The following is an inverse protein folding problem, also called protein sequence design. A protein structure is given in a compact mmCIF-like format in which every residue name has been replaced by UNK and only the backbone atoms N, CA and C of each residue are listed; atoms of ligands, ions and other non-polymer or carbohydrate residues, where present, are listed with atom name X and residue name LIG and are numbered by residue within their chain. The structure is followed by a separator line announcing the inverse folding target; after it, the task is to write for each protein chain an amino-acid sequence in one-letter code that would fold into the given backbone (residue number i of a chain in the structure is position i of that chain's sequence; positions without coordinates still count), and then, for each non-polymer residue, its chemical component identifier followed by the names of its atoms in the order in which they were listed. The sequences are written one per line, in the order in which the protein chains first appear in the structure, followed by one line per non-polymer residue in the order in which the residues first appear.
data_IF_515212910933
#
_entry.id   IF_515212910933
#
_cell.length_a   1.000
_cell.length_b   1.000
_cell.length_c   1.000
_cell.angle_alpha   90.00
_cell.angle_beta   90.00
_cell.angle_gamma   90.00
#
_symmetry.space_group_name_H-M   'P 1'
#
loop_
_entity.id
_entity.type
_entity.pdbx_description
1 polymer ?
#
# COMPACT_ATOMS: atom_id res chain seq x y z
N UNK A 1 7.35 -9.72 9.19
CA UNK A 1 6.36 -10.22 8.06
C UNK A 1 5.40 -10.96 7.86
N UNK A 2 4.92 -10.50 9.67
CA UNK A 2 3.77 -11.75 9.73
C UNK A 2 2.55 -11.87 8.94
N UNK A 3 1.91 -11.14 8.13
CA UNK A 3 1.10 -11.01 7.89
C UNK A 3 0.65 -11.25 6.24
N UNK A 4 1.30 -11.72 5.60
CA UNK A 4 1.00 -12.45 4.16
C UNK A 4 -0.48 -12.25 3.70
N UNK A 5 -1.11 -11.04 3.47
CA UNK A 5 -2.28 -11.41 3.61
C UNK A 5 -3.12 -12.40 2.34
N UNK A 6 -3.64 -13.34 2.28
CA UNK A 6 -3.96 -14.44 1.23
C UNK A 6 -5.50 -13.65 0.81
N UNK A 7 -4.99 -13.33 -0.68
CA UNK A 7 -6.60 -13.10 -1.25
C UNK A 7 -7.22 -14.42 -1.98
N UNK A 8 -8.88 -14.10 -2.02
CA UNK A 8 -9.41 -15.28 -2.70
C UNK A 8 -9.55 -14.16 -4.52
N UNK A 9 -9.89 -15.32 -5.31
CA UNK A 9 -9.79 -14.75 -6.54
C UNK A 9 -10.76 -13.37 -6.93
N UNK A 10 -11.86 -13.55 -5.88
CA UNK A 10 -12.00 -12.04 -6.52
C UNK A 10 -11.82 -10.96 -5.64
N UNK A 11 -10.98 -11.07 -4.58
CA UNK A 11 -9.90 -9.66 -3.70
C UNK A 11 -8.99 -9.78 -5.11
N UNK A 12 -8.34 -10.97 -5.01
CA UNK A 12 -7.50 -10.43 -6.60
C UNK A 12 -7.57 -9.92 -7.70
N UNK A 13 -9.03 -10.29 -8.80
CA UNK A 13 -9.83 -9.44 -9.59
C UNK A 13 -9.56 -8.04 -8.95
N UNK A 14 -10.39 -7.86 -8.20
CA UNK A 14 -10.44 -6.23 -7.91
C UNK A 14 -9.19 -5.55 -7.50
N UNK A 15 -8.12 -6.32 -7.04
CA UNK A 15 -6.91 -5.47 -6.49
C UNK A 15 -6.09 -5.11 -8.05
N UNK A 16 -5.87 -6.42 -9.13
CA UNK A 16 -5.64 -5.80 -10.10
C UNK A 16 -6.39 -5.28 -10.88
N UNK A 17 -7.79 -4.85 -10.80
CA UNK A 17 -8.22 -3.78 -11.50
C UNK A 17 -7.94 -2.05 -11.03
N UNK A 18 -7.43 -2.41 -9.34
CA UNK A 18 -6.70 -1.37 -9.24
C UNK A 18 -5.66 -0.92 -9.44
N UNK A 19 -4.81 -2.08 -9.75
CA UNK A 19 -3.65 -2.01 -10.01
C UNK A 19 -3.34 -1.25 -11.14
N UNK A 20 -4.44 -1.57 -12.16
CA UNK A 20 -4.31 -1.05 -13.84
C UNK A 20 -4.76 0.02 -13.68
N UNK A 21 -5.69 0.63 -13.12
CA UNK A 21 -5.84 2.09 -12.84
C UNK A 21 -5.03 2.79 -12.62
N UNK A 22 -3.76 2.21 -11.37
CA UNK A 22 -3.29 3.38 -10.58
C UNK A 22 -1.98 3.48 -12.20
N UNK A 23 -1.66 2.67 -12.57
CA UNK A 23 -0.66 2.26 -13.54
C UNK A 23 -1.31 3.32 -14.80
N UNK A 24 -2.11 3.14 -15.24
CA UNK A 24 -2.66 4.48 -16.55
C UNK A 24 -2.85 5.69 -15.91
N UNK A 25 -2.70 5.74 -14.41
CA UNK A 25 -2.60 7.42 -14.22
C UNK A 25 -1.17 7.71 -14.49
N UNK A 26 0.14 6.79 -14.46
CA UNK A 26 1.39 6.62 -15.09
C UNK A 26 1.95 6.77 -16.26
N UNK A 27 0.70 6.85 -16.86
CA UNK A 27 0.83 6.42 -18.69
C UNK A 27 1.31 5.15 -18.93
N UNK A 28 0.75 4.26 -18.30
CA UNK A 28 0.89 2.89 -18.59
C UNK A 28 2.46 2.50 -17.78
N UNK A 29 3.35 3.23 -16.95
CA UNK A 29 4.86 2.79 -16.77
C UNK A 29 4.47 2.07 -15.21
N UNK A 30 4.60 0.86 -15.42
CA UNK A 30 4.58 0.31 -13.86
C UNK A 30 5.37 0.33 -13.20
N UNK A 31 6.79 0.78 -13.56
CA UNK A 31 7.79 0.71 -12.44
C UNK A 31 7.80 2.17 -11.85
N UNK A 32 7.42 3.57 -12.78
CA UNK A 32 7.24 4.77 -12.20
C UNK A 32 5.79 4.66 -11.73
N UNK A 33 5.14 3.96 -11.53
CA UNK A 33 3.69 3.73 -10.59
C UNK A 33 4.36 2.74 -9.25
N UNK A 34 5.17 1.64 -9.50
CA UNK A 34 5.82 0.90 -8.62
C UNK A 34 6.54 1.66 -7.41
N UNK A 35 7.59 2.92 -7.82
CA UNK A 35 8.62 3.70 -7.46
C UNK A 35 7.59 4.48 -6.81
N UNK A 36 6.37 5.12 -6.52
CA UNK A 36 5.57 6.08 -6.31
C UNK A 36 4.95 5.59 -5.22
N UNK A 37 4.50 4.03 -5.59
CA UNK A 37 3.25 3.09 -4.06
C UNK A 37 4.21 2.74 -3.28
N UNK A 38 5.68 2.52 -3.28
CA UNK A 38 6.85 2.57 -2.42
C UNK A 38 6.91 3.81 -1.25
N UNK A 39 7.34 4.92 -1.99
CA UNK A 39 7.45 5.97 -1.46
C UNK A 39 6.19 6.45 -0.87
N UNK A 40 4.82 6.27 -1.23
CA UNK A 40 3.66 6.70 -0.46
C UNK A 40 3.49 5.51 0.78
N UNK A 41 3.39 4.33 0.25
CA UNK A 41 3.38 3.09 1.83
C UNK A 41 4.67 3.58 3.12
N UNK A 42 5.43 3.85 2.30
CA UNK A 42 6.76 4.40 3.76
C UNK A 42 6.00 5.79 4.28
N UNK A 43 5.68 6.38 3.88
CA UNK A 43 5.02 7.87 4.56
C UNK A 43 3.85 6.94 4.73
N UNK A 44 2.71 6.45 4.47
CA UNK A 44 1.38 5.59 5.30
C UNK A 44 2.45 5.31 6.28
N UNK A 45 3.55 4.24 6.48
CA UNK A 45 3.58 3.79 7.92
C UNK A 45 4.14 4.78 9.13
N UNK A 46 5.14 5.99 8.44
CA UNK A 46 5.14 6.77 9.29
C UNK A 46 4.13 7.47 10.37
N UNK A 47 3.11 7.95 9.48
CA UNK A 47 2.08 8.27 9.95
C UNK A 47 1.75 7.42 10.56
N UNK A 48 1.45 5.99 10.22
CA UNK A 48 0.27 5.52 11.51
C UNK A 48 1.94 4.67 12.61
N UNK A 49 2.98 4.58 12.62
CA UNK A 49 3.88 4.50 13.50
C UNK A 49 3.63 5.84 14.71
N UNK A 50 3.71 7.30 14.04
CA UNK A 50 3.52 8.11 14.95
C UNK A 50 2.13 8.36 15.21
N UNK A 51 0.89 7.58 14.61
CA UNK A 51 -0.44 7.81 15.72
C UNK A 51 0.12 6.60 17.10
N UNK A 52 0.60 5.80 16.87
CA UNK A 52 0.51 4.46 17.80
C UNK A 52 1.64 4.87 18.90
N UNK A 53 2.55 5.46 19.03
CA UNK A 53 3.45 6.08 19.66
C UNK A 53 2.74 6.89 20.76
N UNK A 54 1.97 7.58 20.64
CA UNK A 54 1.44 8.08 21.90
C UNK A 54 0.78 6.72 23.10
N UNK A 55 0.42 5.31 22.28
CA UNK A 55 -0.59 4.95 22.92
C UNK A 55 0.11 3.95 23.42
N UNK A 56 1.89 3.85 23.11
CA UNK A 56 2.85 3.33 23.91
C UNK A 56 3.22 3.59 25.31
N UNK A 57 3.43 4.77 25.18
CA UNK A 57 3.64 5.90 26.43
C UNK A 57 2.90 5.56 27.61
N UNK A 58 1.26 5.30 27.75
CA UNK A 58 0.08 5.24 28.79
C UNK A 58 -0.30 3.78 28.77
N UNK A 59 1.22 2.85 29.01
CA UNK A 59 0.78 1.53 29.51
C UNK A 59 2.02 1.33 30.26
#
# INVERSE_FOLDING_TARGET
MDHIVRLDSRQEAALQATAERFIARHKGDPVKALKEMIVLNGHLQERLDALVAPRKAAR
#
